data_IF_659641654741
#
_entry.id   IF_659641654741
#
_cell.length_a   1.000
_cell.length_b   1.000
_cell.length_c   1.000
_cell.angle_alpha   90.00
_cell.angle_beta   90.00
_cell.angle_gamma   90.00
#
_symmetry.space_group_name_H-M   'P 1'
#
loop_
_entity.id
_entity.type
_entity.pdbx_description
1 polymer ?
#
# COMPACT_ATOMS: atom_id res chain seq x y z
N UNK A 1 9.78 10.74 30.58
CA UNK A 1 9.29 9.90 29.38
C UNK A 1 9.61 10.60 28.37
N UNK A 2 10.68 10.18 27.40
CA UNK A 2 10.72 10.82 26.24
C UNK A 2 10.06 9.89 24.63
N UNK A 3 8.50 10.34 24.43
CA UNK A 3 8.38 9.82 23.42
C UNK A 3 8.90 8.97 22.43
N UNK A 4 9.04 7.41 21.88
CA UNK A 4 9.44 7.08 20.63
C UNK A 4 9.15 7.86 19.33
N UNK A 5 9.64 8.84 19.24
CA UNK A 5 9.48 9.31 17.43
C UNK A 5 9.20 8.27 16.96
N UNK A 6 7.62 8.60 16.41
CA UNK A 6 7.47 7.11 14.83
C UNK A 6 8.73 7.75 13.62
N UNK A 7 9.24 6.41 13.56
CA UNK A 7 10.07 6.32 12.44
C UNK A 7 9.90 7.02 11.33
N UNK A 8 11.51 8.36 10.66
CA UNK A 8 11.36 8.91 9.60
C UNK A 8 11.07 8.39 8.45
N UNK A 9 10.86 7.01 8.24
CA UNK A 9 10.18 6.45 7.00
C UNK A 9 9.36 6.11 6.98
N UNK A 10 8.10 5.75 7.51
CA UNK A 10 6.40 5.88 7.77
C UNK A 10 6.29 7.15 7.62
N UNK A 11 6.96 8.56 7.73
CA UNK A 11 6.16 9.62 7.25
C UNK A 11 6.27 10.14 5.98
N UNK A 12 6.93 9.47 5.12
CA UNK A 12 7.06 9.29 3.48
C UNK A 12 6.55 8.99 2.41
N UNK A 13 5.02 8.31 3.31
CA UNK A 13 4.17 7.92 2.60
C UNK A 13 2.91 8.08 3.11
N UNK A 14 2.00 7.99 1.84
CA UNK A 14 0.41 8.43 2.31
C UNK A 14 -0.46 7.45 2.63
N UNK A 15 -0.30 6.24 2.38
CA UNK A 15 -0.88 5.21 2.67
C UNK A 15 0.44 3.69 2.65
N UNK A 16 -0.41 3.11 3.58
CA UNK A 16 0.40 1.75 3.68
C UNK A 16 -0.55 0.47 3.53
N UNK A 17 -0.37 -0.09 2.36
CA UNK A 17 -1.31 -1.37 2.27
C UNK A 17 -0.70 -2.55 3.13
N UNK A 18 -1.23 -3.60 4.16
CA UNK A 18 -1.02 -5.00 4.78
C UNK A 18 -1.58 -6.02 4.02
N UNK A 19 -2.33 -6.06 3.47
CA UNK A 19 -3.39 -7.31 3.19
C UNK A 19 -3.78 -7.20 1.63
N UNK A 20 -4.21 -8.13 0.94
CA UNK A 20 -4.01 -7.53 -0.49
C UNK A 20 -5.76 -9.31 -0.80
N UNK A 21 -6.85 -8.85 -1.04
CA UNK A 21 -7.79 -9.97 -2.29
C UNK A 21 -7.55 -10.12 -3.46
N UNK A 22 -7.63 -10.59 -4.28
CA UNK A 22 -7.40 -10.72 -5.71
C UNK A 22 -8.46 -11.46 -6.06
N UNK A 23 -9.37 -11.34 -7.54
CA UNK A 23 -10.30 -11.74 -8.23
C UNK A 23 -9.71 -12.88 -8.74
N UNK A 24 -10.60 -13.56 -9.73
CA UNK A 24 -9.72 -15.16 -10.38
C UNK A 24 -9.46 -14.66 -11.70
N UNK A 25 -9.43 -13.04 -12.00
CA UNK A 25 -8.70 -12.69 -13.01
C UNK A 25 -6.93 -12.54 -12.64
N UNK A 26 -6.95 -12.36 -11.37
CA UNK A 26 -5.71 -12.06 -10.75
C UNK A 26 -5.14 -10.39 -10.58
N UNK A 27 -6.05 -10.11 -10.58
CA UNK A 27 -6.35 -8.58 -10.36
C UNK A 27 -6.60 -7.96 -8.90
N UNK A 28 -6.54 -7.32 -8.39
CA UNK A 28 -6.59 -6.59 -6.95
C UNK A 28 -8.19 -6.67 -7.09
N UNK A 29 -9.15 -7.21 -6.04
CA UNK A 29 -10.55 -7.14 -5.96
C UNK A 29 -10.40 -5.96 -4.77
N UNK A 30 -9.52 -5.86 -3.45
CA UNK A 30 -9.37 -5.76 -2.63
C UNK A 30 -8.08 -5.41 -1.50
N UNK A 31 -7.85 -4.44 -1.09
CA UNK A 31 -6.91 -4.10 0.06
C UNK A 31 -7.44 -3.39 1.29
N UNK A 32 -6.70 -4.44 2.44
CA UNK A 32 -6.30 -3.41 3.28
C UNK A 32 -5.04 -2.61 3.67
N UNK A 33 -5.73 -1.20 3.91
CA UNK A 33 -4.50 -0.43 4.48
C UNK A 33 -5.01 0.68 5.38
N UNK A 34 -3.70 1.40 5.63
CA UNK A 34 -4.12 2.94 6.44
C UNK A 34 -3.78 4.05 5.40
N UNK A 35 -4.70 5.24 5.89
CA UNK A 35 -4.21 6.42 4.90
C UNK A 35 -4.11 7.62 5.82
N UNK A 36 -3.00 7.95 5.26
CA UNK A 36 -2.17 9.17 6.35
C UNK A 36 -3.02 10.35 5.70
N UNK A 37 -3.39 10.86 6.97
CA UNK A 37 -4.07 12.56 7.53
C UNK A 37 -3.47 13.76 7.92
N UNK A 38 -2.56 13.98 7.14
CA UNK A 38 -1.37 14.73 7.51
C UNK A 38 -0.44 14.48 8.38
N UNK A 39 -0.32 14.66 9.65
CA UNK A 39 0.52 14.12 10.81
C UNK A 39 -0.17 12.83 11.10
N UNK A 40 -1.08 12.57 11.34
CA UNK A 40 -1.71 11.61 11.74
C UNK A 40 -1.50 10.31 10.88
N UNK A 41 -2.02 8.81 11.51
CA UNK A 41 -2.49 8.08 10.74
C UNK A 41 -4.17 7.74 10.69
N UNK A 42 -5.09 7.56 9.95
CA UNK A 42 -6.19 7.08 10.10
C UNK A 42 -6.64 5.70 10.07
N UNK A 43 -7.76 5.09 10.53
CA UNK A 43 -8.06 3.39 11.00
C UNK A 43 -7.98 2.96 9.65
N UNK A 44 -7.79 1.60 9.79
CA UNK A 44 -7.74 0.49 9.18
C UNK A 44 -9.07 0.92 7.85
N UNK A 45 -8.56 0.53 6.74
CA UNK A 45 -9.50 0.94 5.72
C UNK A 45 -9.22 0.23 4.69
N UNK A 46 -10.86 -0.48 3.94
CA UNK A 46 -10.45 -1.25 2.65
C UNK A 46 -10.57 -0.17 1.27
N UNK A 47 -9.64 -0.43 0.59
CA UNK A 47 -9.47 0.30 -1.01
C UNK A 47 -9.71 -1.03 -2.04
N UNK A 48 -10.65 -0.64 -3.11
CA UNK A 48 -10.66 -1.22 -4.11
C UNK A 48 -9.34 -1.20 -5.02
N UNK A 49 -9.10 -1.38 -6.27
CA UNK A 49 -8.08 -1.16 -7.33
C UNK A 49 -8.62 0.29 -7.85
N UNK A 50 -9.50 0.78 -8.04
CA UNK A 50 -9.69 2.03 -9.17
C UNK A 50 -9.06 2.97 -7.92
N UNK A 51 -9.12 2.51 -6.70
CA UNK A 51 -9.10 3.71 -5.63
C UNK A 51 -7.66 4.14 -5.80
N UNK A 52 -6.96 2.72 -5.70
CA UNK A 52 -5.63 2.75 -5.56
C UNK A 52 -4.74 3.17 -7.22
N UNK A 53 -5.03 3.21 -7.98
CA UNK A 53 -4.82 3.85 -9.33
C UNK A 53 -4.88 5.27 -9.55
N UNK A 54 -5.96 5.84 -8.92
CA UNK A 54 -6.44 7.03 -8.78
C UNK A 54 -5.22 7.65 -7.77
N UNK A 55 -5.45 7.56 -6.84
CA UNK A 55 -4.50 7.73 -5.79
C UNK A 55 -2.95 7.98 -5.91
N UNK A 56 -2.37 7.10 -7.06
CA UNK A 56 -0.99 6.68 -7.68
C UNK A 56 -0.87 7.52 -8.69
N UNK A 57 -1.51 8.29 -9.78
CA UNK A 57 -1.84 8.90 -10.84
C UNK A 57 -1.62 10.55 -10.13
N UNK A 58 -2.55 10.32 -8.79
CA UNK A 58 -2.59 11.81 -8.05
C UNK A 58 -1.12 12.16 -8.07
N UNK A 59 -0.08 11.30 -7.51
CA UNK A 59 1.15 11.31 -7.08
C UNK A 59 1.49 10.67 -5.43
N UNK A 60 0.19 9.78 -4.91
CA UNK A 60 0.05 9.82 -3.51
C UNK A 60 1.59 8.57 -3.10
N UNK A 61 2.16 8.72 -2.14
CA UNK A 61 3.31 7.54 -2.24
C UNK A 61 2.31 6.63 -1.71
N UNK A 62 2.47 5.22 -1.56
CA UNK A 62 1.69 3.92 -1.23
C UNK A 62 2.99 2.73 -1.56
N UNK A 63 2.71 2.58 0.04
CA UNK A 63 3.83 1.36 0.02
C UNK A 63 3.25 0.18 0.65
N UNK A 64 3.84 -1.30 0.67
CA UNK A 64 3.38 -2.13 1.70
C UNK A 64 3.97 -2.54 2.52
N UNK A 65 3.60 -2.92 3.61
CA UNK A 65 4.60 -3.54 4.86
C UNK A 65 3.11 -3.82 6.18
N UNK A 66 3.67 -3.78 6.91
CA UNK A 66 2.93 -4.18 7.99
C UNK A 66 3.04 -3.21 9.74
N UNK A 67 1.90 -3.54 10.60
CA UNK A 67 1.77 -2.57 11.49
C UNK A 67 2.98 -2.86 12.84
N UNK A 68 3.54 -2.24 13.72
CA UNK A 68 4.34 -2.60 14.80
C UNK A 68 3.27 -2.89 15.91
N UNK A 69 4.10 -2.88 17.04
CA UNK A 69 3.39 -2.60 18.73
C UNK A 69 3.26 -1.32 18.64
N UNK A 70 3.49 -0.67 18.06
CA UNK A 70 3.65 0.88 18.22
C UNK A 70 2.38 1.43 17.61
N UNK A 71 1.35 2.29 17.55
CA UNK A 71 0.09 2.39 16.98
C UNK A 71 1.25 3.99 16.15
N UNK A 72 0.67 3.65 15.01
CA UNK A 72 0.91 4.33 14.13
C UNK A 72 2.25 4.23 13.66
N UNK A 73 2.69 3.23 13.40
CA UNK A 73 3.88 2.95 13.46
C UNK A 73 4.68 1.68 12.27
N UNK A 74 5.04 1.27 11.22
CA UNK A 74 4.63 0.34 10.42
C UNK A 74 6.33 0.15 9.57
N UNK A 75 6.22 -1.10 9.77
CA UNK A 75 7.84 -1.49 8.65
C UNK A 75 7.46 -1.64 7.87
N UNK A 76 7.84 -0.56 6.64
CA UNK A 76 8.24 -0.69 5.18
C UNK A 76 8.40 -1.50 4.59
N UNK A 77 8.34 -1.98 3.77
CA UNK A 77 8.97 -3.33 2.91
C UNK A 77 9.08 -3.16 1.71
N UNK A 78 8.30 -2.30 1.04
CA UNK A 78 8.75 -1.96 -0.66
C UNK A 78 7.64 -0.93 -0.77
N UNK A 79 7.83 -0.03 -1.61
CA UNK A 79 6.59 1.23 -2.87
C UNK A 79 5.92 -0.22 -3.48
N UNK A 80 4.30 0.76 -3.89
CA UNK A 80 3.15 -0.19 -4.69
C UNK A 80 4.01 1.32 -5.78
N UNK A 81 4.02 0.63 -6.96
CA UNK A 81 4.00 1.43 -8.62
C UNK A 81 2.81 0.70 -9.29
N UNK A 82 2.46 1.57 -10.01
CA UNK A 82 1.35 1.44 -10.94
C UNK A 82 2.23 1.52 -12.51
N UNK A 83 2.52 -0.01 -13.27
CA UNK A 83 3.11 0.04 -14.37
C UNK A 83 2.16 -0.37 -15.72
N UNK A 84 2.18 -0.38 -16.98
CA UNK A 84 1.95 -0.69 -18.18
C UNK A 84 2.22 -2.19 -18.57
N UNK A 85 1.67 -3.16 -18.18
CA UNK A 85 1.50 -3.89 -18.91
C UNK A 85 0.84 -4.38 -20.21
N UNK A 86 0.72 -6.02 -20.93
CA UNK A 86 0.51 -6.45 -21.91
C UNK A 86 -0.99 -6.37 -21.97
N UNK A 87 -1.81 -6.19 -20.78
CA UNK A 87 -2.94 -6.67 -20.39
C UNK A 87 -3.76 -4.82 -19.92
N UNK A 88 -3.00 -3.80 -20.08
CA UNK A 88 -3.06 -2.93 -18.84
C UNK A 88 -2.24 -2.17 -18.06
N UNK A 89 -2.62 -1.61 -17.30
CA UNK A 89 -2.22 -1.14 -15.99
C UNK A 89 -2.37 -2.40 -14.84
N UNK A 90 -0.90 -2.69 -14.12
CA UNK A 90 -0.73 -3.16 -13.19
C UNK A 90 0.05 -2.32 -12.15
N UNK A 91 -0.33 -3.28 -10.83
CA UNK A 91 0.03 -3.07 -9.67
C UNK A 91 1.20 -3.67 -9.14
N UNK A 92 2.62 -3.52 -8.95
CA UNK A 92 3.18 -3.88 -8.61
C UNK A 92 4.51 -3.04 -7.19
N UNK A 93 5.46 -4.27 -6.95
CA UNK A 93 5.86 -4.18 -5.85
C UNK A 93 7.48 -3.91 -6.24
N UNK A 94 8.02 -2.68 -5.90
CA UNK A 94 9.96 -3.12 -6.09
C UNK A 94 9.92 -2.84 -7.83
N UNK A 95 9.17 -2.69 -8.41
CA UNK A 95 9.16 -2.95 -9.64
C UNK A 95 9.03 -4.15 -10.64
N UNK A 96 8.96 -5.22 -9.92
CA UNK A 96 8.93 -6.49 -10.23
C UNK A 96 8.45 -7.34 -11.73
N UNK A 97 8.68 -7.57 -12.45
CA UNK A 97 8.50 -7.93 -13.74
C UNK A 97 7.05 -8.78 -13.34
N UNK A 98 6.04 -8.38 -13.50
CA UNK A 98 4.80 -9.20 -13.37
C UNK A 98 3.59 -9.22 -14.89
N UNK A 99 2.69 -9.91 -14.74
CA UNK A 99 1.50 -9.96 -15.81
C UNK A 99 0.53 -9.74 -15.09
N UNK A 100 -0.36 -9.16 -13.96
CA UNK A 100 -0.56 -8.94 -13.03
C UNK A 100 -0.65 -8.61 -12.08
N UNK A 101 -1.87 -7.69 -11.06
CA UNK A 101 -1.11 -7.00 -9.59
C UNK A 101 -0.62 -8.42 -9.01
N UNK A 102 0.23 -7.95 -8.40
CA UNK A 102 1.46 -8.51 -7.30
C UNK A 102 1.66 -7.31 -6.13
N UNK A 103 0.87 -7.01 -5.30
CA UNK A 103 0.83 -6.79 -4.00
C UNK A 103 2.12 -7.35 -3.22
N UNK A 104 2.25 -8.65 -3.11
CA UNK A 104 3.29 -9.86 -2.44
C UNK A 104 2.77 -9.58 -0.87
N UNK A 105 1.19 -8.69 -0.49
CA UNK A 105 0.58 -8.78 0.26
C UNK A 105 0.16 -10.24 0.99
N UNK A 106 -0.37 -10.44 2.36
CA UNK A 106 -0.78 -11.95 3.07
C UNK A 106 -2.54 -11.48 2.33
N UNK A 107 -3.19 -12.61 2.45
CA UNK A 107 -4.96 -12.75 2.15
C UNK A 107 -5.22 -12.49 3.66
N UNK A 108 -6.86 -11.71 3.54
CA UNK A 108 -7.59 -11.52 4.76
C UNK A 108 -9.38 -11.94 4.27
#
# INVERSE_FOLDING_TARGET
>A
MRGKKLSKDSRKWDAILIAARYGADGRLSLTQGYLRRGEVWGDKQLLDREALIEALRQGRRIAVGAPTDIPGEFSIEAPVHLKQGSGGEILVVNEAAASRDALKLPPF
#
